data_IF_286579576111
#
_entry.id   IF_286579576111
#
_cell.length_a   1.000
_cell.length_b   1.000
_cell.length_c   1.000
_cell.angle_alpha   90.00
_cell.angle_beta   90.00
_cell.angle_gamma   90.00
#
_symmetry.space_group_name_H-M   'P 1'
#
loop_
_entity.id
_entity.type
_entity.pdbx_description
1 polymer ?
#
# COMPACT_ATOMS: atom_id res chain seq x y z
N UNK A 1 4.89 -22.85 -40.88
CA UNK A 1 5.50 -22.68 -39.17
C UNK A 1 5.67 -21.46 -39.33
N UNK A 2 4.95 -20.33 -39.34
CA UNK A 2 5.92 -18.58 -39.22
C UNK A 2 5.48 -18.37 -38.27
N UNK A 3 7.00 -18.48 -37.21
CA UNK A 3 6.74 -17.76 -35.56
C UNK A 3 6.43 -16.39 -35.90
N UNK A 4 5.15 -16.11 -35.23
CA UNK A 4 4.69 -14.55 -35.11
C UNK A 4 5.56 -14.21 -33.63
N UNK A 5 6.41 -13.72 -34.49
CA UNK A 5 7.47 -12.57 -33.85
C UNK A 5 6.45 -12.01 -32.49
N UNK A 6 6.37 -12.24 -31.49
CA UNK A 6 5.48 -11.62 -30.86
C UNK A 6 5.90 -10.27 -30.41
N UNK A 7 5.98 -9.22 -30.83
CA UNK A 7 6.13 -7.86 -30.59
C UNK A 7 6.07 -7.09 -29.45
N UNK A 8 7.22 -7.06 -28.84
CA UNK A 8 7.03 -6.66 -27.40
C UNK A 8 6.51 -5.63 -27.34
N UNK A 9 4.89 -5.96 -27.00
CA UNK A 9 4.31 -4.40 -26.65
C UNK A 9 4.53 -3.74 -25.48
N UNK A 10 5.34 -3.14 -25.49
CA UNK A 10 5.78 -2.19 -24.19
C UNK A 10 4.38 -2.03 -23.67
N UNK A 11 4.14 -2.98 -22.89
CA UNK A 11 2.71 -2.84 -22.08
C UNK A 11 1.95 -1.22 -21.58
N UNK A 12 1.65 -0.53 -21.99
CA UNK A 12 1.55 0.77 -22.16
C UNK A 12 0.50 0.90 -20.77
N UNK A 13 1.13 1.28 -19.66
CA UNK A 13 0.68 1.54 -18.45
C UNK A 13 -0.27 2.61 -18.50
N UNK A 14 -1.63 2.94 -17.73
CA UNK A 14 -2.17 3.95 -17.39
C UNK A 14 -2.17 4.53 -15.74
N UNK A 15 -2.63 5.35 -15.46
CA UNK A 15 -3.10 5.89 -14.67
C UNK A 15 -4.84 5.79 -14.09
N UNK A 16 -5.67 5.29 -13.64
CA UNK A 16 -6.88 5.77 -13.43
C UNK A 16 -7.21 5.18 -12.42
N UNK A 17 -8.17 5.89 -11.50
CA UNK A 17 -9.06 6.05 -10.09
C UNK A 17 -8.10 5.51 -8.98
N UNK A 18 -6.74 6.17 -8.90
CA UNK A 18 -5.56 6.27 -8.30
C UNK A 18 -4.83 4.67 -8.48
N UNK A 19 -5.28 3.90 -9.50
CA UNK A 19 -4.48 2.91 -9.81
C UNK A 19 -3.97 2.89 -10.94
N UNK A 20 -2.62 2.55 -11.21
CA UNK A 20 -1.87 2.33 -12.47
C UNK A 20 -2.07 0.71 -13.14
N UNK A 21 -2.96 0.75 -13.68
CA UNK A 21 -3.04 -0.22 -14.88
C UNK A 21 -2.10 -1.00 -15.37
N UNK A 22 -1.62 -1.77 -15.89
CA UNK A 22 -0.41 -2.34 -16.80
C UNK A 22 -1.16 -4.12 -17.23
N UNK A 23 -0.51 -4.28 -17.92
CA UNK A 23 -0.70 -5.66 -18.54
C UNK A 23 0.49 -6.77 -18.05
N UNK A 24 -0.34 -8.29 -17.74
CA UNK A 24 0.56 -8.77 -17.06
C UNK A 24 0.23 -10.37 -17.48
N UNK A 25 0.19 -11.35 -16.80
CA UNK A 25 0.13 -12.64 -16.43
C UNK A 25 -0.37 -13.25 -15.46
N UNK A 26 -1.51 -14.07 -15.26
CA UNK A 26 -2.05 -14.59 -13.96
C UNK A 26 -0.60 -15.54 -13.57
N UNK A 27 -0.81 -16.51 -11.93
CA UNK A 27 -0.20 -17.27 -11.88
C UNK A 27 -0.08 -18.54 -13.20
N UNK A 28 -1.23 -18.86 -13.50
CA UNK A 28 -1.51 -19.57 -14.16
C UNK A 28 -1.56 -19.19 -15.86
N UNK A 29 -0.51 -18.19 -15.99
CA UNK A 29 -0.43 -17.29 -17.14
C UNK A 29 -0.95 -17.11 -18.39
N UNK A 30 -2.25 -16.93 -17.82
CA UNK A 30 -3.22 -15.87 -18.66
C UNK A 30 -3.00 -15.07 -18.13
N UNK A 31 -3.55 -13.94 -19.67
CA UNK A 31 -3.31 -12.55 -19.97
C UNK A 31 -4.01 -11.92 -19.19
N UNK A 32 -4.18 -10.97 -18.26
CA UNK A 32 -4.92 -9.95 -17.60
C UNK A 32 -3.97 -8.49 -17.53
N UNK A 33 -4.83 -7.57 -17.45
CA UNK A 33 -4.95 -6.46 -16.35
C UNK A 33 -4.53 -6.18 -15.32
N UNK A 34 -3.23 -6.25 -14.39
CA UNK A 34 -2.95 -5.97 -13.09
C UNK A 34 -3.14 -4.42 -12.70
N UNK A 35 -3.64 -4.27 -11.36
CA UNK A 35 -3.62 -3.36 -11.04
C UNK A 35 -2.74 -3.19 -9.70
N UNK A 36 -1.96 -2.02 -9.30
CA UNK A 36 -1.42 -1.16 -8.23
C UNK A 36 -1.53 -0.43 -7.44
N UNK A 37 -1.84 0.25 -6.76
CA UNK A 37 -1.56 2.01 -6.58
C UNK A 37 -0.97 2.35 -6.70
N UNK A 38 -1.14 3.48 -7.91
CA UNK A 38 -0.56 4.72 -8.34
C UNK A 38 0.73 5.44 -7.44
N UNK A 39 1.75 5.51 -8.08
CA UNK A 39 2.74 6.04 -7.54
C UNK A 39 2.94 7.20 -6.79
N UNK A 40 1.91 8.22 -7.81
CA UNK A 40 1.58 9.07 -7.49
C UNK A 40 0.78 9.34 -5.92
N UNK A 41 -0.49 8.27 -5.84
CA UNK A 41 -0.90 8.42 -4.69
C UNK A 41 -0.41 7.77 -3.62
N UNK A 42 0.54 6.83 -3.38
CA UNK A 42 1.69 6.56 -2.60
C UNK A 42 2.15 7.78 -2.20
N UNK A 43 2.86 8.43 -3.21
CA UNK A 43 4.05 9.82 -2.79
C UNK A 43 2.99 10.87 -1.89
N UNK A 44 2.03 10.81 -2.51
CA UNK A 44 1.06 11.59 -1.67
C UNK A 44 0.75 12.15 -0.65
N UNK A 45 -0.13 10.36 -0.29
CA UNK A 45 -0.39 9.85 1.32
C UNK A 45 0.71 9.55 2.15
N UNK A 46 2.31 9.33 1.87
CA UNK A 46 3.56 9.36 2.27
C UNK A 46 3.85 11.02 2.95
N UNK A 47 3.60 11.77 2.08
CA UNK A 47 4.06 13.14 2.58
C UNK A 47 2.79 13.39 3.27
N UNK A 48 1.68 13.79 3.16
CA UNK A 48 0.69 13.52 4.08
C UNK A 48 1.24 13.24 5.50
N UNK A 49 1.20 11.92 5.59
CA UNK A 49 1.57 11.11 7.15
C UNK A 49 2.79 11.78 7.80
N UNK A 50 3.56 12.16 6.70
CA UNK A 50 5.11 12.86 7.28
C UNK A 50 5.06 14.02 7.71
N UNK A 51 4.17 14.67 7.15
CA UNK A 51 3.59 16.43 7.97
C UNK A 51 3.12 16.35 8.58
N UNK A 52 2.19 15.22 8.95
CA UNK A 52 1.56 15.18 10.24
C UNK A 52 1.82 14.59 11.03
N UNK A 53 3.24 13.85 10.90
CA UNK A 53 3.65 13.32 12.16
C UNK A 53 4.72 14.47 12.75
N UNK A 54 5.39 15.32 11.93
CA UNK A 54 6.19 16.48 12.10
C UNK A 54 5.19 17.36 12.95
N UNK A 55 4.09 17.64 12.91
CA UNK A 55 3.63 18.75 13.82
C UNK A 55 3.22 17.95 14.88
N UNK A 56 2.42 16.27 14.85
CA UNK A 56 2.00 15.92 15.76
C UNK A 56 3.22 14.79 16.84
N UNK A 57 4.49 14.73 16.35
CA UNK A 57 5.43 14.02 17.13
C UNK A 57 5.52 13.96 18.47
N UNK A 58 4.92 15.53 19.18
CA UNK A 58 5.04 15.43 20.62
C UNK A 58 3.76 15.31 21.55
N UNK A 59 2.66 14.73 20.40
CA UNK A 59 1.29 14.52 21.11
C UNK A 59 1.51 12.78 21.89
N UNK A 60 0.45 12.31 22.41
CA UNK A 60 0.28 11.35 22.95
C UNK A 60 0.14 10.00 22.14
N UNK A 61 1.06 9.16 22.86
CA UNK A 61 1.14 7.87 21.84
C UNK A 61 0.00 6.87 21.00
N UNK A 62 -1.06 6.98 22.28
CA UNK A 62 -2.31 6.24 21.94
C UNK A 62 -2.85 7.10 20.21
N UNK A 63 -2.96 8.50 20.91
CA UNK A 63 -3.69 9.21 20.09
C UNK A 63 -2.93 9.32 18.22
N UNK A 64 -1.58 9.28 18.24
CA UNK A 64 -0.82 8.57 17.37
C UNK A 64 -0.86 7.49 16.79
N UNK A 65 -0.97 6.52 17.48
CA UNK A 65 -1.27 5.26 16.96
C UNK A 65 -2.65 4.98 16.27
N UNK A 66 -3.31 5.32 17.15
CA UNK A 66 -5.10 5.12 16.79
C UNK A 66 -5.12 6.16 14.96
N UNK A 67 -4.51 7.27 14.82
CA UNK A 67 -4.66 7.92 13.72
C UNK A 67 -4.23 6.90 12.37
N UNK A 68 -3.08 6.48 12.66
CA UNK A 68 -2.20 5.60 11.75
C UNK A 68 -3.09 4.30 11.68
N UNK A 69 -3.84 3.79 12.89
CA UNK A 69 -4.25 2.73 12.39
C UNK A 69 -5.78 2.73 11.87
N UNK A 70 -6.70 3.83 12.07
CA UNK A 70 -7.55 4.67 11.08
C UNK A 70 -6.98 5.12 9.37
N UNK A 71 -6.20 5.02 9.34
CA UNK A 71 -5.50 5.87 8.30
C UNK A 71 -5.24 4.88 7.12
N UNK A 72 -4.47 3.21 8.11
CA UNK A 72 -4.06 2.53 7.16
C UNK A 72 -5.00 1.39 7.26
N UNK A 73 -6.05 1.70 7.79
CA UNK A 73 -7.57 0.70 7.59
C UNK A 73 -8.24 1.26 5.95
N UNK A 74 -8.36 2.58 6.37
CA UNK A 74 -9.31 3.63 5.26
C UNK A 74 -8.18 2.94 3.80
N UNK A 75 -6.94 3.32 3.77
CA UNK A 75 -6.04 2.44 2.51
C UNK A 75 -5.97 1.49 2.29
N UNK A 76 -6.30 0.44 3.07
CA UNK A 76 -6.20 -1.23 3.30
C UNK A 76 -7.98 -1.45 2.19
N UNK A 77 -8.78 -0.50 2.82
CA UNK A 77 -10.28 -1.38 2.50
C UNK A 77 -9.93 -0.64 0.92
N UNK A 78 -9.25 0.30 0.37
CA UNK A 78 -9.30 1.24 -1.42
C UNK A 78 -8.64 -0.05 -1.85
N UNK A 79 -7.09 0.01 -1.53
CA UNK A 79 -6.13 -0.68 -2.17
C UNK A 79 -5.70 -2.28 -2.10
N UNK A 80 -6.26 -2.75 -1.23
CA UNK A 80 -5.97 -3.95 -0.78
C UNK A 80 -6.78 -4.99 -1.49
N UNK A 81 -6.54 -4.62 -3.00
CA UNK A 81 -7.34 -5.71 -4.54
C UNK A 81 -6.16 -6.36 -4.98
N UNK A 82 -6.93 -7.28 -5.58
CA UNK A 82 -5.91 -8.61 -6.03
C UNK A 82 -4.39 -7.68 -7.19
N UNK A 83 -3.57 -8.73 -7.07
CA UNK A 83 -2.30 -8.33 -7.61
C UNK A 83 -1.85 -6.69 -6.98
N UNK A 84 -2.41 -6.46 -6.23
CA UNK A 84 -1.65 -4.95 -5.54
C UNK A 84 -1.12 -5.30 -4.16
N UNK A 85 -1.53 -6.51 -3.44
CA UNK A 85 -1.16 -6.78 -1.83
C UNK A 85 0.71 -6.23 -1.68
N UNK A 86 1.34 -6.60 -2.57
CA UNK A 86 2.97 -6.25 -2.74
C UNK A 86 3.00 -5.01 -2.66
N UNK A 87 2.29 -4.05 -3.40
CA UNK A 87 2.40 -2.76 -3.33
C UNK A 87 2.10 -1.93 -1.55
N UNK A 88 0.75 -2.48 -1.58
CA UNK A 88 0.30 -2.17 -0.03
C UNK A 88 1.11 -2.46 1.02
N UNK A 89 2.01 -4.00 1.04
CA UNK A 89 2.83 -4.30 1.82
C UNK A 89 3.96 -3.17 1.93
N UNK A 90 4.30 -3.15 0.88
CA UNK A 90 5.69 -1.98 0.94
C UNK A 90 5.05 -0.82 1.62
N UNK A 91 3.51 0.20 1.40
CA UNK A 91 3.33 1.24 1.56
C UNK A 91 3.12 1.33 2.87
N UNK A 92 2.94 -0.20 4.50
CA UNK A 92 2.78 -0.46 5.18
C UNK A 92 4.44 -0.01 6.04
N UNK A 93 5.21 -0.87 5.07
CA UNK A 93 6.58 -0.47 5.89
C UNK A 93 6.81 0.55 5.50
N UNK A 94 6.94 1.64 4.76
CA UNK A 94 7.33 2.79 4.56
C UNK A 94 6.70 3.77 5.85
N UNK A 95 5.16 3.40 6.43
CA UNK A 95 4.94 4.09 7.67
C UNK A 95 5.20 3.54 9.03
N UNK A 96 5.83 2.24 8.85
CA UNK A 96 6.59 1.75 10.43
C UNK A 96 7.83 2.63 10.23
N UNK A 97 8.84 3.10 8.91
CA UNK A 97 10.10 3.55 9.02
C UNK A 97 9.45 5.20 9.40
N UNK A 98 8.52 5.64 8.91
CA UNK A 98 7.92 6.92 9.27
C UNK A 98 7.38 7.30 10.38
N UNK A 99 7.04 6.21 11.58
CA UNK A 99 6.78 6.24 12.47
C UNK A 99 8.08 5.93 13.90
N UNK A 100 8.64 5.20 13.50
CA UNK A 100 10.42 5.04 13.73
C UNK A 100 10.92 6.14 13.67
N UNK A 101 11.15 6.97 12.79
CA UNK A 101 11.77 8.21 12.38
C UNK A 101 11.51 9.37 12.97
N UNK A 102 9.95 9.53 13.46
CA UNK A 102 9.73 10.87 13.67
C UNK A 102 9.29 10.41 15.22
N UNK A 103 9.11 9.31 15.82
CA UNK A 103 9.00 8.79 17.37
C UNK A 103 10.32 9.31 17.70
N UNK A 104 11.65 8.80 17.21
CA UNK A 104 13.14 8.75 17.86
C UNK A 104 13.67 10.56 17.73
N UNK A 105 12.38 10.95 17.25
CA UNK A 105 12.76 12.79 16.77
C UNK A 105 12.15 13.69 18.24
N UNK A 106 11.14 12.91 18.98
CA UNK A 106 10.38 13.88 19.69
C UNK A 106 10.60 14.33 20.95
N UNK A 107 12.47 13.77 21.09
CA UNK A 107 13.27 14.18 22.47
C UNK A 107 14.43 13.88 22.17
N UNK A 108 15.09 14.89 23.02
CA UNK A 108 16.56 14.40 23.14
C UNK A 108 17.52 13.56 22.82
N UNK A 109 16.71 12.37 23.46
CA UNK A 109 17.09 11.08 23.22
C UNK A 109 16.51 10.13 22.07
N UNK A 110 17.20 9.02 21.44
CA UNK A 110 16.68 7.69 21.00
C UNK A 110 15.90 6.75 21.72
N UNK A 111 14.49 7.21 21.85
CA UNK A 111 13.93 6.57 22.82
C UNK A 111 13.49 4.77 22.39
N UNK A 112 14.18 4.49 20.76
CA UNK A 112 14.26 3.30 20.22
C UNK A 112 15.19 2.78 19.23
N UNK A 113 15.71 1.84 19.54
CA UNK A 113 16.31 0.64 18.14
C UNK A 113 15.41 0.09 17.73
N UNK A 114 15.39 -0.30 16.59
CA UNK A 114 14.36 -1.30 15.92
C UNK A 114 13.85 -2.44 16.38
N UNK A 115 14.62 -3.19 17.38
CA UNK A 115 13.95 -3.88 18.49
C UNK A 115 13.15 -3.34 19.94
N UNK A 116 13.75 -2.93 20.19
CA UNK A 116 12.33 -1.99 21.02
C UNK A 116 11.35 -1.35 20.02
N UNK A 117 11.43 -1.31 19.16
CA UNK A 117 10.07 -0.41 17.87
C UNK A 117 9.40 -1.78 17.97
N UNK A 118 10.35 -2.79 17.88
CA UNK A 118 9.00 -3.80 17.32
C UNK A 118 8.65 -4.44 18.41
N UNK A 119 8.94 -4.43 19.62
CA UNK A 119 8.28 -4.43 20.79
C UNK A 119 7.18 -3.64 21.13
N UNK A 120 7.43 -2.28 20.57
CA UNK A 120 6.47 -0.96 20.54
C UNK A 120 5.37 -1.60 20.01
N UNK A 121 5.41 -2.11 18.63
CA UNK A 121 4.31 -2.77 17.61
C UNK A 121 3.84 -3.61 18.23
N UNK A 122 4.18 -4.53 18.81
CA UNK A 122 3.74 -5.79 19.51
C UNK A 122 2.47 -5.16 20.34
N UNK A 123 2.87 -4.09 21.12
CA UNK A 123 1.88 -3.10 22.22
C UNK A 123 0.76 -2.38 21.38
N UNK A 124 1.52 -2.14 20.52
CA UNK A 124 0.64 -0.55 19.55
C UNK A 124 1.05 -1.65 18.30
N UNK A 125 -0.02 -2.81 17.96
CA UNK A 125 -0.01 -3.40 16.06
C UNK A 125 -0.91 -2.46 14.95
N UNK A 126 0.05 -2.39 14.44
CA UNK A 126 -0.35 -1.44 13.10
C UNK A 126 -1.15 -2.42 12.25
N UNK A 127 -2.09 -2.62 11.34
CA UNK A 127 -3.05 -3.37 10.85
C UNK A 127 -2.76 -3.87 9.70
N UNK A 128 -2.45 -5.42 9.23
CA UNK A 128 -1.72 -6.01 8.18
C UNK A 128 -2.63 -5.71 7.21
N UNK A 129 -2.26 -5.65 5.94
CA UNK A 129 -2.66 -5.78 4.84
C UNK A 129 -3.86 -6.99 4.34
N UNK A 130 -4.51 -7.24 3.88
CA UNK A 130 -5.17 -8.21 3.30
C UNK A 130 -5.81 -8.45 2.23
N UNK A 131 -5.98 -8.96 1.37
CA UNK A 131 -7.19 -8.76 0.53
C UNK A 131 -8.52 -8.57 0.33
N UNK A 132 -9.04 -7.17 0.58
CA UNK A 132 -10.50 -7.02 0.66
C UNK A 132 -11.19 -7.53 -0.97
N UNK A 133 -10.87 -7.08 -1.80
CA UNK A 133 -11.63 -7.29 -3.24
C UNK A 133 -11.07 -8.31 -4.17
N UNK A 134 -11.30 -9.38 -4.28
CA UNK A 134 -10.92 -10.02 -5.99
C UNK A 134 -12.16 -9.21 -7.25
N UNK A 135 -10.78 -8.97 -7.99
CA UNK A 135 -11.36 -7.84 -9.20
C UNK A 135 -11.60 -8.65 -10.34
N UNK A 136 -11.46 -9.72 -10.10
CA UNK A 136 -11.41 -10.91 -11.21
C UNK A 136 -12.98 -12.09 -11.07
N UNK A 137 -13.27 -11.81 -9.47
CA UNK A 137 -14.51 -12.80 -9.27
C UNK A 137 -16.05 -11.74 -9.77
N UNK A 138 -15.57 -10.50 -9.70
CA UNK A 138 -16.96 -9.77 -9.97
C UNK A 138 -17.47 -9.79 -11.36
N UNK A 139 -16.16 -10.63 -12.52
CA UNK A 139 -16.81 -11.14 -13.61
C UNK A 139 -17.63 -11.83 -13.81
N UNK A 140 -18.30 -13.15 -13.04
CA UNK A 140 -18.89 -13.70 -12.93
C UNK A 140 -20.32 -13.88 -12.82
N UNK A 141 -20.37 -12.27 -12.13
CA UNK A 141 -21.63 -12.43 -12.08
C UNK A 141 -22.19 -10.95 -13.17
N UNK A 142 -20.95 -10.13 -14.19
CA UNK A 142 -21.70 -9.04 -14.94
C UNK A 142 -21.12 -9.46 -16.21
N UNK A 143 -22.23 -10.77 -16.96
CA UNK A 143 -22.18 -10.96 -18.37
C UNK A 143 -22.52 -9.76 -19.39
N UNK A 144 -22.98 -8.81 -18.46
CA UNK A 144 -23.65 -7.64 -19.79
C UNK A 144 -22.70 -6.57 -20.28
N UNK A 145 -21.37 -6.14 -20.12
CA UNK A 145 -20.82 -5.41 -20.49
C UNK A 145 -19.36 -6.09 -21.64
N UNK A 146 -19.85 -6.38 -22.97
CA UNK A 146 -19.38 -6.90 -23.36
C UNK A 146 -19.83 -5.92 -25.03
#
# INVERSE_FOLDING_TARGET
>A
MSRIKDKSMVSSTFDFLGFTHYCGRSKQGKFRVKRKTSKKKVQAKLKETKEWLKINRNKDIHMIMDRFKRSLVGYYNYYCITDNTQSVNKFRDKIEFLLFKWLNRRSQRKSFTWDKFRLFLNKYPLPYPRIKVNIYDLRKGINYIL
#
